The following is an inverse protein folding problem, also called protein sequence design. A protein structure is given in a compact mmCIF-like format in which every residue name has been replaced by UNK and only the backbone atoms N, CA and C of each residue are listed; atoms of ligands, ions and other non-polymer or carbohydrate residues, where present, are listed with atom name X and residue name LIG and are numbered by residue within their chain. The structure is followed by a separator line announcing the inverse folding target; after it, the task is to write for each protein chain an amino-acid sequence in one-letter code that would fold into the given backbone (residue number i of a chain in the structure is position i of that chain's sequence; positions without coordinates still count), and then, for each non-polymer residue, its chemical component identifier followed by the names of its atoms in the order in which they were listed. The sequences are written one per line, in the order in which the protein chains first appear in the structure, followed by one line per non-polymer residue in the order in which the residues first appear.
data_IF_391865543727
#
_entry.id   IF_391865543727
#
_cell.length_a   1.000
_cell.length_b   1.000
_cell.length_c   1.000
_cell.angle_alpha   90.00
_cell.angle_beta   90.00
_cell.angle_gamma   90.00
#
_symmetry.space_group_name_H-M   'P 1'
#
loop_
_entity.id
_entity.type
_entity.pdbx_description
1 polymer ?
#
# COMPACT_ATOMS: atom_id res chain seq x y z
N UNK A 1 -43.12 5.65 30.73
CA UNK A 1 -42.27 5.69 29.35
C UNK A 1 -41.20 4.98 29.37
N UNK A 2 -40.32 5.56 30.57
CA UNK A 2 -38.86 5.31 31.07
C UNK A 2 -38.91 4.03 30.98
N UNK A 3 -40.29 3.21 31.87
CA UNK A 3 -39.68 1.34 32.26
C UNK A 3 -40.04 0.57 30.74
N UNK A 4 -40.91 1.31 30.16
CA UNK A 4 -41.14 0.76 28.74
C UNK A 4 -39.67 0.80 27.82
N UNK A 5 -38.67 2.39 27.98
CA UNK A 5 -37.68 1.52 27.10
C UNK A 5 -36.47 1.38 28.02
N UNK A 6 -36.81 0.84 29.17
CA UNK A 6 -35.60 0.37 30.07
C UNK A 6 -35.90 -1.44 29.89
N UNK A 7 -37.18 -1.75 29.69
CA UNK A 7 -37.37 -3.08 29.49
C UNK A 7 -37.30 -3.37 27.89
N UNK A 8 -37.31 -2.20 26.85
CA UNK A 8 -37.04 -3.01 25.36
C UNK A 8 -35.62 -2.79 25.49
N UNK A 9 -34.69 -2.22 25.95
CA UNK A 9 -33.50 -1.88 26.23
C UNK A 9 -32.82 -3.39 26.86
N UNK A 10 -33.71 -3.58 27.97
CA UNK A 10 -33.52 -5.53 28.39
C UNK A 10 -33.55 -6.30 27.70
N UNK A 11 -34.26 -6.44 26.91
CA UNK A 11 -34.83 -7.54 26.11
C UNK A 11 -33.81 -7.39 24.98
N UNK A 12 -33.05 -6.37 24.60
CA UNK A 12 -32.41 -6.39 22.77
C UNK A 12 -31.05 -6.79 23.56
N UNK A 13 -31.16 -6.34 24.72
CA UNK A 13 -29.27 -6.76 25.28
C UNK A 13 -29.22 -7.77 25.24
N UNK A 14 -30.52 -8.98 25.43
CA UNK A 14 -30.66 -10.10 25.35
C UNK A 14 -30.05 -10.85 24.51
N UNK A 15 -30.21 -10.29 22.78
CA UNK A 15 -30.06 -10.90 21.62
C UNK A 15 -28.27 -11.01 21.22
N UNK A 16 -27.97 -12.01 20.78
CA UNK A 16 -26.32 -12.51 20.41
C UNK A 16 -26.59 -12.80 18.63
N UNK A 17 -25.39 -11.17 18.10
CA UNK A 17 -25.08 -10.05 18.79
C UNK A 17 -26.27 -9.32 19.19
N UNK A 18 -25.60 -8.08 20.13
CA UNK A 18 -27.03 -7.54 20.87
C UNK A 18 -27.40 -6.65 19.70
N UNK A 19 -28.80 -6.23 20.00
CA UNK A 19 -29.26 -5.37 18.90
C UNK A 19 -30.32 -4.01 19.41
N UNK A 20 -29.88 -2.93 19.00
CA UNK A 20 -30.66 -1.83 19.68
C UNK A 20 -31.10 -0.98 18.54
N UNK A 21 -32.85 -1.39 18.79
CA UNK A 21 -33.50 -0.69 17.46
C UNK A 21 -33.54 0.79 17.99
N UNK A 22 -33.70 1.65 17.25
CA UNK A 22 -34.34 3.46 17.64
C UNK A 22 -35.49 3.47 18.00
N UNK A 23 -35.54 3.71 19.22
CA UNK A 23 -37.18 3.85 20.11
C UNK A 23 -37.23 5.41 20.17
N UNK A 24 -38.71 5.83 19.17
CA UNK A 24 -38.67 6.97 19.67
C UNK A 24 -40.83 7.12 19.93
N UNK A 25 -40.71 8.29 20.94
CA UNK A 25 -41.99 7.92 21.45
C UNK A 25 -42.49 9.52 20.55
N UNK A 26 -43.79 9.33 20.01
CA UNK A 26 -44.39 10.51 19.39
C UNK A 26 -45.63 10.82 19.82
N UNK A 27 -46.66 11.94 19.75
CA UNK A 27 -48.27 12.12 20.33
C UNK A 27 -48.74 12.01 18.91
N UNK A 28 -49.87 10.82 19.33
CA UNK A 28 -50.58 10.44 18.21
C UNK A 28 -52.28 11.25 18.57
N UNK A 29 -52.60 12.21 18.26
CA UNK A 29 -54.38 12.17 18.64
C UNK A 29 -54.55 12.21 20.48
N UNK A 30 -53.35 12.89 20.59
CA UNK A 30 -53.56 12.98 22.24
C UNK A 30 -52.60 11.92 23.14
N UNK A 31 -52.61 10.84 22.51
CA UNK A 31 -51.67 9.69 23.10
C UNK A 31 -50.88 9.25 22.81
N UNK A 32 -49.86 8.39 23.70
CA UNK A 32 -48.40 8.53 23.42
C UNK A 32 -48.48 7.26 22.91
N UNK A 33 -47.66 7.07 21.69
CA UNK A 33 -46.97 5.88 20.95
C UNK A 33 -45.21 6.14 20.87
N UNK A 34 -45.63 4.92 20.76
CA UNK A 34 -43.59 4.10 20.82
C UNK A 34 -43.76 3.61 19.53
N UNK A 35 -42.81 4.01 18.83
CA UNK A 35 -42.30 3.54 17.82
C UNK A 35 -41.19 2.77 17.76
N UNK A 36 -40.86 1.75 17.18
CA UNK A 36 -39.62 1.07 17.38
C UNK A 36 -39.10 0.75 15.96
N UNK A 37 -38.30 1.32 15.37
CA UNK A 37 -37.59 1.39 13.99
C UNK A 37 -36.90 0.57 14.45
N UNK A 38 -36.87 -0.54 13.61
CA UNK A 38 -36.32 -1.85 13.67
C UNK A 38 -35.43 -1.95 11.95
N UNK A 39 -34.02 -1.80 11.98
CA UNK A 39 -33.62 -1.57 10.59
C UNK A 39 -33.07 -2.96 10.76
N UNK A 40 -32.32 -3.35 9.62
CA UNK A 40 -31.30 -4.97 9.41
C UNK A 40 -29.81 -4.25 9.61
N UNK A 41 -29.94 -5.09 11.00
CA UNK A 41 -28.61 -5.03 11.68
C UNK A 41 -27.31 -5.02 11.03
N UNK A 42 -26.10 -4.80 11.29
CA UNK A 42 -25.05 -4.97 10.77
C UNK A 42 -24.46 -6.57 11.26
N UNK A 43 -24.45 -6.95 12.15
CA UNK A 43 -24.31 -8.01 12.78
C UNK A 43 -25.23 -9.55 12.97
N UNK A 44 -25.99 -9.22 11.94
CA UNK A 44 -26.70 -10.55 11.74
C UNK A 44 -26.52 -11.83 11.12
N UNK A 45 -26.44 -12.79 10.96
CA UNK A 45 -28.17 -12.88 11.54
C UNK A 45 -27.97 -13.08 13.48
N UNK A 46 -28.94 -12.67 14.30
CA UNK A 46 -28.93 -12.84 15.47
C UNK A 46 -30.21 -13.65 16.20
N UNK A 47 -29.51 -14.18 16.78
CA UNK A 47 -30.43 -15.30 18.04
C UNK A 47 -31.02 -14.15 19.21
N UNK A 48 -32.02 -14.76 19.16
CA UNK A 48 -32.80 -14.92 20.34
C UNK A 48 -33.23 -15.79 21.44
N UNK A 49 -33.43 -15.39 22.67
CA UNK A 49 -33.63 -16.35 23.80
C UNK A 49 -34.83 -17.02 23.34
N UNK A 50 -35.20 -18.09 23.25
CA UNK A 50 -36.34 -19.07 23.42
C UNK A 50 -37.62 -18.07 24.12
N UNK A 51 -37.05 -18.10 25.44
CA UNK A 51 -37.71 -16.69 26.82
C UNK A 51 -37.42 -15.96 26.91
N UNK A 52 -37.69 -14.84 26.68
CA UNK A 52 -36.91 -13.85 27.12
C UNK A 52 -36.82 -13.62 29.03
N UNK A 53 -37.78 -13.79 29.55
CA UNK A 53 -37.92 -13.56 30.21
C UNK A 53 -37.20 -14.69 31.70
N UNK A 54 -36.61 -15.58 31.21
CA UNK A 54 -35.73 -17.03 31.65
C UNK A 54 -34.48 -16.37 32.14
N UNK A 55 -34.61 -16.49 33.75
CA UNK A 55 -33.36 -16.08 34.34
C UNK A 55 -31.89 -16.84 34.43
N UNK A 56 -32.28 -18.01 34.07
CA UNK A 56 -31.09 -19.08 34.23
C UNK A 56 -31.36 -20.17 32.67
N UNK A 57 -30.07 -20.29 31.80
CA UNK A 57 -30.18 -21.85 31.42
C UNK A 57 -30.71 -21.18 29.88
N UNK A 58 -30.59 -19.65 29.15
CA UNK A 58 -31.22 -19.50 28.20
C UNK A 58 -30.87 -20.09 27.00
N UNK A 59 -31.72 -20.81 26.49
CA UNK A 59 -31.14 -21.45 24.43
C UNK A 59 -31.24 -20.34 23.49
N UNK A 60 -30.64 -20.05 22.84
CA UNK A 60 -30.57 -18.86 21.81
C UNK A 60 -30.98 -19.86 20.52
N UNK A 61 -32.00 -19.31 19.74
CA UNK A 61 -32.30 -19.47 18.39
C UNK A 61 -32.18 -18.47 17.34
N UNK A 62 -31.85 -19.05 16.77
CA UNK A 62 -32.34 -17.88 15.20
C UNK A 62 -33.90 -17.78 14.56
N UNK A 63 -34.70 -16.57 14.65
CA UNK A 63 -35.72 -16.75 14.17
C UNK A 63 -35.97 -15.83 13.13
N UNK A 64 -37.14 -16.58 12.07
CA UNK A 64 -37.60 -16.31 10.79
C UNK A 64 -39.12 -15.42 11.03
N UNK A 65 -39.62 -14.71 10.37
CA UNK A 65 -40.94 -14.23 10.22
C UNK A 65 -41.39 -15.64 9.34
N UNK A 66 -42.83 -15.68 9.17
CA UNK A 66 -43.78 -16.04 8.71
C UNK A 66 -45.21 -15.79 9.26
N UNK A 67 -45.50 -14.53 7.92
CA UNK A 67 -47.13 -14.55 8.15
C UNK A 67 -46.41 -13.71 9.35
N UNK A 68 -47.63 -13.38 10.28
CA UNK A 68 -47.63 -12.91 11.52
C UNK A 68 -47.10 -13.73 12.54
N UNK A 69 -46.58 -14.67 12.44
CA UNK A 69 -45.62 -15.13 13.21
C UNK A 69 -43.86 -15.12 13.87
N UNK A 70 -43.03 -15.05 14.49
CA UNK A 70 -42.12 -15.34 14.15
C UNK A 70 -41.74 -16.99 14.60
N UNK A 71 -41.28 -17.72 14.45
CA UNK A 71 -41.14 -19.03 14.36
C UNK A 71 -39.71 -19.68 14.19
N UNK A 72 -39.09 -20.49 15.21
CA UNK A 72 -37.51 -20.54 15.22
C UNK A 72 -37.30 -21.12 13.77
N UNK A 73 -36.15 -21.06 13.02
CA UNK A 73 -35.40 -21.68 12.18
C UNK A 73 -35.04 -22.80 12.24
N UNK A 74 -35.09 -23.81 11.16
CA UNK A 74 -34.71 -24.80 11.09
C UNK A 74 -33.29 -25.10 10.51
N UNK A 75 -32.49 -25.83 10.53
CA UNK A 75 -31.29 -26.10 10.17
C UNK A 75 -30.76 -25.34 8.69
N UNK A 76 -31.80 -25.90 7.75
CA UNK A 76 -31.35 -25.13 6.41
C UNK A 76 -31.60 -23.95 6.46
N UNK A 77 -33.01 -23.34 7.05
CA UNK A 77 -32.98 -21.77 7.29
C UNK A 77 -31.79 -20.97 8.41
N UNK A 78 -31.09 -21.76 9.03
CA UNK A 78 -30.30 -21.26 9.47
C UNK A 78 -29.11 -21.05 8.95
N UNK A 79 -28.99 -21.66 7.66
CA UNK A 79 -27.71 -21.99 7.07
C UNK A 79 -27.66 -20.83 5.93
N UNK A 80 -29.36 -21.04 5.55
CA UNK A 80 -29.78 -19.25 4.49
C UNK A 80 -29.02 -18.41 5.39
N UNK A 81 -29.71 -18.14 6.28
CA UNK A 81 -29.57 -16.51 7.27
C UNK A 81 -27.98 -16.54 7.20
N UNK A 82 -26.98 -17.51 8.12
CA UNK A 82 -25.98 -16.83 8.21
C UNK A 82 -24.83 -17.09 6.35
N UNK A 83 -25.84 -17.31 5.78
CA UNK A 83 -25.34 -17.41 3.77
C UNK A 83 -25.73 -15.64 3.57
N UNK A 84 -26.47 -15.49 4.29
CA UNK A 84 -27.50 -14.00 3.49
C UNK A 84 -26.61 -12.83 4.24
N UNK A 85 -25.56 -13.46 4.77
CA UNK A 85 -25.20 -12.23 5.77
C UNK A 85 -23.44 -11.90 5.28
N UNK A 86 -22.97 -13.29 4.95
CA UNK A 86 -21.82 -13.25 3.85
C UNK A 86 -21.81 -12.80 2.30
N UNK A 87 -23.03 -12.72 1.89
CA UNK A 87 -23.34 -12.84 0.62
C UNK A 87 -23.08 -10.66 0.26
N UNK A 88 -23.05 -9.91 0.82
CA UNK A 88 -22.85 -8.52 0.61
C UNK A 88 -21.25 -8.18 0.55
N UNK A 89 -20.49 -8.06 -0.26
CA UNK A 89 -18.98 -7.87 0.12
C UNK A 89 -18.83 -6.41 1.19
N UNK A 90 -17.82 -6.36 1.84
CA UNK A 90 -17.85 -5.66 3.21
C UNK A 90 -17.79 -3.76 2.44
N UNK A 91 -17.31 -3.63 1.33
CA UNK A 91 -17.47 -1.92 0.31
C UNK A 91 -18.69 -1.83 0.34
N UNK A 92 -19.22 -2.94 -0.30
CA UNK A 92 -20.89 -2.64 -0.18
C UNK A 92 -21.93 -2.48 0.87
N UNK A 93 -21.50 -2.86 1.99
CA UNK A 93 -21.96 -3.08 3.08
C UNK A 93 -22.92 -1.24 3.69
N UNK A 94 -23.68 -1.23 4.05
CA UNK A 94 -23.59 0.42 4.74
C UNK A 94 -23.35 0.47 5.69
N UNK A 95 -22.92 1.53 6.31
CA UNK A 95 -22.41 2.10 7.67
C UNK A 95 -23.01 3.15 8.00
N UNK A 96 -23.32 2.39 9.16
CA UNK A 96 -24.54 3.62 10.02
C UNK A 96 -24.35 4.54 10.75
N UNK A 97 -23.08 4.47 11.27
CA UNK A 97 -21.94 5.45 12.11
C UNK A 97 -21.68 6.49 11.05
N UNK A 98 -21.63 6.95 9.80
CA UNK A 98 -21.10 7.78 8.73
C UNK A 98 -22.70 8.65 8.65
N UNK A 99 -21.61 9.80 8.28
CA UNK A 99 -22.86 10.92 8.39
C UNK A 99 -22.58 11.76 6.81
N UNK A 100 -23.18 12.60 6.08
CA UNK A 100 -22.59 13.14 5.05
C UNK A 100 -21.33 14.07 5.48
N UNK A 101 -21.41 14.50 6.53
CA UNK A 101 -20.33 15.34 6.75
C UNK A 101 -18.36 14.49 7.13
N UNK A 102 -19.16 12.97 6.92
CA UNK A 102 -17.99 12.37 6.99
C UNK A 102 -17.74 12.08 5.39
N UNK A 103 -17.91 12.69 4.55
CA UNK A 103 -17.85 12.75 3.25
C UNK A 103 -16.99 14.20 2.55
N UNK A 104 -15.73 13.85 2.17
CA UNK A 104 -14.85 14.96 1.36
C UNK A 104 -15.73 15.55 0.51
N UNK A 105 -15.82 16.55 0.02
CA UNK A 105 -16.51 17.03 -1.58
C UNK A 105 -15.35 17.57 -1.83
N UNK A 106 -14.14 18.08 -1.36
CA UNK A 106 -12.93 18.06 -2.09
C UNK A 106 -12.32 16.53 -2.99
N UNK A 107 -12.22 15.56 -2.26
CA UNK A 107 -12.22 14.19 -2.62
C UNK A 107 -13.42 14.13 -3.95
N UNK A 108 -14.44 13.75 -3.72
CA UNK A 108 -15.35 13.47 -4.27
C UNK A 108 -15.16 14.81 -5.86
N UNK A 109 -15.08 15.85 -5.92
CA UNK A 109 -14.98 16.69 -7.19
C UNK A 109 -13.79 16.37 -7.58
N UNK A 110 -12.43 16.09 -7.03
CA UNK A 110 -11.54 15.51 -7.34
C UNK A 110 -11.46 14.06 -8.69
N UNK A 111 -12.54 13.10 -7.77
CA UNK A 111 -12.84 12.25 -8.43
C UNK A 111 -14.10 12.13 -9.76
N UNK A 112 -14.64 13.04 -9.88
CA UNK A 112 -15.67 13.53 -10.93
C UNK A 112 -14.62 14.02 -12.10
N UNK A 113 -14.00 14.82 -11.44
CA UNK A 113 -12.98 15.47 -12.68
C UNK A 113 -12.03 14.72 -13.11
N UNK A 114 -11.35 14.22 -12.77
CA UNK A 114 -10.94 12.83 -13.05
C UNK A 114 -10.88 11.89 -14.00
N UNK A 115 -12.17 11.76 -13.57
CA UNK A 115 -13.19 10.52 -14.00
C UNK A 115 -14.04 11.13 -15.57
N UNK A 116 -14.24 12.33 -15.71
CA UNK A 116 -14.81 13.08 -16.70
C UNK A 116 -16.22 12.69 -16.30
N UNK A 117 -16.91 12.95 -14.94
CA UNK A 117 -17.93 12.57 -14.79
C UNK A 117 -18.77 13.70 -14.92
N UNK A 118 -20.17 13.59 -15.68
CA UNK A 118 -21.08 14.43 -16.14
C UNK A 118 -21.34 15.16 -14.95
N UNK A 119 -21.55 14.36 -13.76
CA UNK A 119 -22.03 14.68 -12.22
C UNK A 119 -21.09 16.04 -11.49
N UNK A 120 -19.80 15.96 -12.42
CA UNK A 120 -18.86 17.02 -11.56
C UNK A 120 -19.86 18.15 -11.99
N UNK A 121 -20.44 18.82 -12.89
CA UNK A 121 -20.93 20.23 -13.20
C UNK A 121 -21.70 20.43 -11.87
N UNK A 122 -22.38 19.10 -11.27
CA UNK A 122 -24.07 19.26 -10.34
C UNK A 122 -23.42 19.15 -9.12
N UNK A 123 -22.66 19.31 -8.61
CA UNK A 123 -21.82 19.29 -7.34
C UNK A 123 -21.81 20.43 -6.51
N UNK A 124 -21.87 21.42 -7.18
CA UNK A 124 -22.19 22.99 -6.67
C UNK A 124 -23.40 22.94 -6.66
N UNK A 125 -24.32 22.48 -7.18
CA UNK A 125 -26.19 22.60 -7.28
C UNK A 125 -26.81 21.63 -6.50
N UNK A 126 -26.04 20.34 -6.14
CA UNK A 126 -27.25 19.58 -5.20
C UNK A 126 -26.29 19.07 -4.54
N UNK A 127 -26.55 18.54 -3.20
CA UNK A 127 -26.45 17.65 -2.14
C UNK A 127 -25.52 16.83 -2.08
N UNK A 128 -24.34 16.38 -1.54
CA UNK A 128 -23.86 15.34 -1.87
C UNK A 128 -24.47 14.17 -1.46
N UNK A 129 -25.52 13.63 -0.73
CA UNK A 129 -25.85 12.96 -0.99
C UNK A 129 -26.53 11.94 -2.00
N UNK A 130 -27.07 13.29 -2.66
CA UNK A 130 -27.75 12.77 -4.02
C UNK A 130 -26.97 12.37 -4.86
N UNK A 131 -25.73 13.25 -5.10
CA UNK A 131 -24.83 12.56 -6.02
C UNK A 131 -24.19 11.21 -5.61
N UNK A 132 -23.94 10.75 -4.27
CA UNK A 132 -23.43 9.86 -3.95
C UNK A 132 -24.92 8.50 -4.33
N UNK A 133 -25.85 9.03 -3.92
CA UNK A 133 -26.87 8.32 -4.69
C UNK A 133 -27.22 7.93 -6.46
N UNK A 134 -26.54 8.90 -7.06
CA UNK A 134 -26.62 8.83 -8.40
C UNK A 134 -25.00 7.68 -8.57
N UNK A 135 -24.27 7.90 -8.05
CA UNK A 135 -23.09 7.02 -7.95
C UNK A 135 -23.41 5.38 -7.39
N UNK A 136 -24.49 5.14 -6.82
CA UNK A 136 -25.06 3.71 -6.49
C UNK A 136 -23.88 3.50 -4.90
N UNK A 137 -23.68 4.80 -4.03
CA UNK A 137 -22.74 4.50 -2.94
C UNK A 137 -23.58 4.87 -1.62
N UNK A 138 -25.15 4.71 -2.11
CA UNK A 138 -26.34 4.67 -0.67
C UNK A 138 -27.22 3.57 -0.99
N UNK A 139 -26.94 2.92 0.20
CA UNK A 139 -27.38 1.62 0.69
C UNK A 139 -28.31 1.29 2.31
N UNK A 140 -29.61 1.06 1.40
CA UNK A 140 -31.26 0.99 2.30
C UNK A 140 -32.61 0.98 1.58
N UNK A 141 -33.12 1.34 2.40
CA UNK A 141 -34.10 1.48 2.22
C UNK A 141 -34.84 3.16 1.52
N UNK A 142 -35.82 3.22 0.57
CA UNK A 142 -35.78 5.16 0.73
C UNK A 142 -36.23 5.52 1.82
N UNK A 143 -36.56 4.68 2.84
CA UNK A 143 -36.82 5.81 3.60
C UNK A 143 -35.57 6.09 4.98
N UNK A 144 -34.32 5.32 4.49
CA UNK A 144 -33.60 5.35 5.42
C UNK A 144 -32.20 4.83 4.47
N UNK A 145 -31.50 5.23 3.57
CA UNK A 145 -30.70 5.31 2.96
C UNK A 145 -29.70 5.56 3.91
N UNK A 146 -28.51 4.58 3.80
CA UNK A 146 -26.99 5.05 4.70
C UNK A 146 -25.71 4.87 3.21
N UNK A 147 -25.11 5.71 3.92
CA UNK A 147 -23.53 5.43 3.56
C UNK A 147 -22.94 4.32 3.10
N UNK A 148 -22.54 3.86 2.17
CA UNK A 148 -21.86 2.41 1.67
C UNK A 148 -20.20 2.37 2.49
N UNK A 149 -19.70 1.68 2.43
CA UNK A 149 -17.84 1.34 3.38
C UNK A 149 -17.29 2.08 2.08
N UNK A 150 -17.67 1.23 0.57
CA UNK A 150 -16.94 2.46 -0.29
C UNK A 150 -16.81 3.60 -0.51
N UNK A 151 -18.42 4.26 -0.39
CA UNK A 151 -18.52 5.98 -0.52
C UNK A 151 -17.23 5.70 1.00
N UNK A 152 -16.91 5.49 1.86
CA UNK A 152 -16.12 5.95 2.83
C UNK A 152 -14.58 5.75 2.26
N UNK A 153 -14.27 4.65 1.75
CA UNK A 153 -13.19 4.43 1.43
C UNK A 153 -12.93 5.60 -0.01
N UNK A 154 -13.52 5.57 -0.44
CA UNK A 154 -13.30 6.79 -1.40
C UNK A 154 -12.69 8.36 -1.05
N UNK A 155 -13.99 8.34 -0.37
CA UNK A 155 -14.17 9.52 -0.01
C UNK A 155 -13.87 10.30 1.15
N UNK A 156 -13.71 9.24 1.80
CA UNK A 156 -13.42 9.99 3.57
C UNK A 156 -11.97 10.13 3.80
N UNK A 157 -11.75 11.23 4.52
CA UNK A 157 -10.52 11.97 4.67
C UNK A 157 -9.95 11.10 6.51
N UNK A 158 -10.33 10.80 6.94
CA UNK A 158 -10.59 10.33 8.17
C UNK A 158 -10.97 8.51 8.09
N UNK A 159 -10.63 7.76 7.29
CA UNK A 159 -10.92 6.52 7.32
C UNK A 159 -10.43 5.37 8.18
N UNK A 160 -9.50 5.92 9.08
CA UNK A 160 -9.23 5.06 10.10
C UNK A 160 -10.42 5.52 11.53
N UNK A 161 -11.29 6.20 11.27
CA UNK A 161 -12.11 6.45 12.31
C UNK A 161 -13.49 5.16 12.26
N UNK A 162 -13.36 5.15 11.10
CA UNK A 162 -14.44 3.90 10.69
C UNK A 162 -13.72 2.43 10.84
N UNK A 163 -12.84 2.13 10.02
CA UNK A 163 -11.94 1.15 9.18
C UNK A 163 -10.79 0.98 10.32
N UNK A 164 -10.42 0.98 11.30
CA UNK A 164 -9.59 1.39 12.10
C UNK A 164 -7.98 0.32 11.96
N UNK A 165 -6.78 0.85 11.51
CA UNK A 165 -5.67 0.61 11.20
C UNK A 165 -5.37 0.52 9.67
N UNK A 166 -6.75 1.15 9.47
CA UNK A 166 -6.83 1.07 7.77
C UNK A 166 -5.74 2.37 7.48
N UNK A 167 -4.10 2.34 6.96
CA UNK A 167 -3.12 2.93 7.18
C UNK A 167 -1.93 2.61 6.39
N UNK A 168 -0.94 3.46 5.73
CA UNK A 168 0.30 3.02 5.68
C UNK A 168 1.57 2.75 6.31
N UNK A 169 2.26 1.86 6.61
CA UNK A 169 3.43 2.11 6.97
C UNK A 169 4.39 1.76 6.76
N UNK A 170 5.65 2.89 6.50
CA UNK A 170 6.87 2.26 5.67
C UNK A 170 7.80 2.90 6.51
N UNK A 171 8.97 1.75 6.59
CA UNK A 171 10.33 1.51 7.25
C UNK A 171 11.17 1.12 6.32
N UNK A 172 12.65 1.81 6.09
CA UNK A 172 13.67 1.65 5.30
C UNK A 172 14.62 1.35 6.60
N UNK A 173 15.16 0.07 5.94
CA UNK A 173 16.36 -0.31 6.70
C UNK A 173 17.75 -0.61 6.22
N UNK A 174 18.39 0.91 5.67
CA UNK A 174 19.71 0.89 5.29
C UNK A 174 20.75 -0.19 4.96
N UNK A 175 20.67 -1.36 5.92
CA UNK A 175 21.38 -2.13 6.40
C UNK A 175 21.06 -3.39 6.18
N UNK A 176 19.89 -3.76 6.03
CA UNK A 176 18.98 -4.34 6.19
C UNK A 176 18.28 -4.73 7.92
N UNK A 177 17.33 -5.56 7.64
CA UNK A 177 16.19 -5.73 8.90
C UNK A 177 16.85 -6.62 10.08
N UNK A 178 17.79 -7.77 8.64
CA UNK A 178 18.27 -8.99 10.06
C UNK A 178 19.75 -8.37 10.17
N UNK A 179 20.38 -7.67 8.96
CA UNK A 179 21.55 -7.50 9.69
C UNK A 179 21.66 -6.13 10.84
N UNK A 180 21.12 -5.20 11.00
CA UNK A 180 20.70 -4.06 11.76
C UNK A 180 19.53 -4.09 11.78
N UNK A 181 18.77 -4.51 13.07
CA UNK A 181 17.42 -4.30 12.86
C UNK A 181 17.33 -2.98 13.36
N UNK A 182 17.66 -2.31 14.39
CA UNK A 182 17.96 -1.18 14.93
C UNK A 182 18.24 -0.07 14.35
N UNK A 183 19.00 0.26 12.62
CA UNK A 183 19.16 1.19 12.15
C UNK A 183 18.17 1.35 11.20
N UNK A 184 16.72 2.20 11.35
CA UNK A 184 15.57 2.18 10.18
C UNK A 184 15.27 4.08 9.96
N UNK A 185 14.63 4.06 9.38
CA UNK A 185 14.09 5.51 8.79
C UNK A 185 12.72 5.01 8.82
N UNK A 186 11.61 5.79 9.60
CA UNK A 186 10.41 5.01 9.65
C UNK A 186 9.83 6.49 8.79
N UNK A 187 9.17 6.28 7.84
CA UNK A 187 7.97 7.40 7.36
C UNK A 187 6.65 8.03 8.10
N UNK A 188 6.20 8.98 8.51
CA UNK A 188 5.04 9.17 8.79
C UNK A 188 3.94 8.22 8.57
N UNK A 189 2.93 7.75 9.43
CA UNK A 189 2.05 7.19 8.71
C UNK A 189 1.19 7.77 7.64
N UNK A 190 0.84 7.01 7.05
CA UNK A 190 0.26 7.49 5.55
C UNK A 190 -1.46 7.12 5.84
N UNK A 191 -2.34 7.94 5.98
CA UNK A 191 -3.21 7.93 6.20
C UNK A 191 -4.05 8.87 4.97
N UNK A 192 -5.72 8.60 5.32
CA UNK A 192 -6.68 9.39 3.92
C UNK A 192 -7.64 7.82 3.41
N UNK A 193 -8.16 9.19 2.40
CA UNK A 193 -8.84 7.76 1.78
C UNK A 193 -7.77 6.87 0.89
N UNK A 194 -8.38 5.89 0.41
CA UNK A 194 -7.95 4.48 -0.80
C UNK A 194 -7.06 5.45 -1.49
N UNK A 195 -7.52 6.15 -2.32
CA UNK A 195 -6.81 6.90 -3.80
C UNK A 195 -5.62 8.30 -2.68
N UNK A 196 -5.87 8.46 -1.98
CA UNK A 196 -5.25 9.33 -1.25
C UNK A 196 -3.82 8.77 -0.56
N UNK A 197 -4.07 7.37 -0.05
CA UNK A 197 -3.14 6.51 0.40
C UNK A 197 -2.41 6.00 -0.52
N UNK A 198 -2.76 5.19 -1.77
CA UNK A 198 -2.19 4.76 -3.16
C UNK A 198 -1.62 6.12 -2.79
N UNK A 199 -1.89 7.06 -3.58
CA UNK A 199 -0.83 8.16 -4.16
C UNK A 199 -0.02 8.67 -3.60
N UNK A 200 -0.14 8.92 -2.41
CA UNK A 200 1.23 9.24 -1.28
C UNK A 200 2.18 8.24 -1.14
N UNK A 201 1.91 6.86 -1.07
CA UNK A 201 2.91 5.87 -0.72
C UNK A 201 2.97 5.93 -1.83
N UNK A 202 3.08 6.00 -3.59
CA UNK A 202 3.69 5.80 -4.48
C UNK A 202 4.83 7.13 -4.92
N UNK A 203 4.14 8.29 -4.62
CA UNK A 203 5.12 9.10 -4.21
C UNK A 203 6.55 9.02 -3.31
N UNK A 204 6.02 8.40 -1.64
CA UNK A 204 7.12 8.19 -0.93
C UNK A 204 8.31 6.93 -1.61
N UNK A 205 7.65 6.01 -2.43
CA UNK A 205 8.54 4.71 -2.64
C UNK A 205 9.25 5.66 -3.91
N UNK A 206 8.40 6.77 -5.19
CA UNK A 206 9.30 7.38 -6.06
C UNK A 206 10.23 7.99 -5.37
N UNK A 207 10.53 8.72 -4.40
CA UNK A 207 11.29 9.43 -3.52
C UNK A 207 12.49 8.95 -2.85
N UNK A 208 12.31 7.69 -2.29
CA UNK A 208 13.23 6.80 -1.40
C UNK A 208 13.83 6.22 -2.30
N UNK A 209 13.25 5.18 -3.08
CA UNK A 209 13.72 4.01 -3.51
C UNK A 209 13.75 3.96 -5.32
N UNK A 210 13.24 4.74 -6.00
CA UNK A 210 12.94 4.55 -7.50
C UNK A 210 14.12 5.93 -7.99
N UNK A 211 15.70 5.35 -8.80
CA UNK A 211 16.47 5.41 -9.16
C UNK A 211 16.52 5.22 -10.77
N UNK A 212 16.88 5.95 -11.54
CA UNK A 212 17.05 5.38 -13.69
C UNK A 212 18.80 5.81 -13.36
N UNK A 213 18.83 5.14 -14.02
CA UNK A 213 20.23 4.95 -14.51
C UNK A 213 20.07 4.99 -16.62
N UNK A 214 20.70 5.89 -16.66
CA UNK A 214 21.10 6.02 -18.27
C UNK A 214 22.36 5.33 -19.02
N UNK A 215 22.46 4.24 -19.74
CA UNK A 215 23.66 4.01 -19.86
C UNK A 215 23.99 3.97 -21.50
N UNK A 216 24.53 4.42 -22.16
CA UNK A 216 24.88 4.97 -23.77
C UNK A 216 26.26 3.71 -24.05
N UNK A 217 24.74 3.23 -25.25
CA UNK A 217 25.64 1.91 -25.83
C UNK A 217 26.61 1.89 -27.11
N UNK A 218 27.77 2.03 -27.23
CA UNK A 218 28.40 2.29 -28.60
C UNK A 218 27.24 1.49 -29.69
N UNK A 219 27.40 2.60 -30.91
CA UNK A 219 27.01 2.46 -32.37
C UNK A 219 25.29 1.84 -31.92
N UNK A 220 24.98 2.57 -31.09
CA UNK A 220 23.03 3.17 -30.67
C UNK A 220 22.61 4.11 -30.63
N UNK A 221 21.77 4.26 -31.02
CA UNK A 221 21.10 5.78 -31.25
C UNK A 221 20.42 6.05 -30.04
N UNK A 222 20.06 5.02 -29.55
CA UNK A 222 18.91 5.39 -28.09
C UNK A 222 19.81 4.67 -26.92
N UNK A 223 19.93 5.37 -25.94
CA UNK A 223 20.05 5.21 -24.44
C UNK A 223 19.30 3.96 -23.92
N UNK A 224 20.12 3.10 -23.27
CA UNK A 224 19.43 2.17 -22.14
C UNK A 224 19.35 3.01 -20.95
N UNK A 225 17.70 2.77 -20.78
CA UNK A 225 17.04 3.39 -19.29
C UNK A 225 17.03 1.58 -18.51
N UNK A 226 17.24 2.08 -17.15
CA UNK A 226 17.14 0.88 -16.35
C UNK A 226 16.47 1.79 -14.85
N UNK A 227 15.59 1.21 -14.32
CA UNK A 227 15.31 1.87 -12.84
C UNK A 227 15.60 0.69 -12.11
N UNK A 228 15.89 0.88 -10.68
CA UNK A 228 16.36 0.36 -9.35
C UNK A 228 15.56 -0.16 -9.42
N UNK A 229 14.18 0.13 -9.50
CA UNK A 229 12.29 -0.35 -9.39
C UNK A 229 11.88 -0.31 -9.91
N UNK A 230 11.31 -0.66 -11.14
CA UNK A 230 9.89 -0.29 -12.13
C UNK A 230 8.98 0.25 -11.26
N UNK A 231 8.40 2.08 -11.87
CA UNK A 231 7.03 2.67 -11.03
C UNK A 231 6.15 1.70 -11.15
N UNK A 232 5.57 1.07 -12.42
CA UNK A 232 4.43 -0.05 -12.50
C UNK A 232 4.27 -1.18 -11.80
N UNK A 233 5.61 -1.85 -11.73
CA UNK A 233 5.49 -3.07 -10.74
C UNK A 233 5.32 -2.32 -9.40
N UNK A 234 5.90 -1.76 -8.87
CA UNK A 234 5.40 -1.12 -7.29
C UNK A 234 3.77 -0.51 -7.48
N UNK A 235 3.71 0.03 -8.49
CA UNK A 235 2.03 0.46 -8.42
C UNK A 235 1.24 -0.58 -8.22
N UNK A 236 1.34 -1.58 -8.81
CA UNK A 236 0.75 -2.58 -9.37
C UNK A 236 0.60 -3.07 -7.68
N UNK A 237 1.64 -3.68 -7.46
CA UNK A 237 1.85 -4.55 -5.78
C UNK A 237 0.88 -3.68 -5.09
N UNK A 238 1.24 -2.38 -4.45
CA UNK A 238 0.68 -1.28 -3.52
C UNK A 238 -0.94 -1.29 -3.74
N UNK A 239 -1.14 -0.94 -5.21
CA UNK A 239 -3.09 -0.81 -5.79
C UNK A 239 -3.39 -2.22 -4.81
N UNK A 240 -2.74 -3.69 -5.25
CA UNK A 240 -3.25 -4.56 -5.09
C UNK A 240 -3.15 -5.21 -3.31
N UNK A 241 -2.38 -4.24 -2.74
CA UNK A 241 -2.58 -4.59 -1.18
C UNK A 241 -3.77 -3.98 -0.43
N UNK A 242 -4.20 -2.72 -1.24
CA UNK A 242 -5.12 -2.12 -0.99
C UNK A 242 -6.72 -2.73 -1.27
N UNK A 243 -6.69 -3.06 -2.83
CA UNK A 243 -7.75 -3.72 -3.17
C UNK A 243 -8.25 -4.89 -2.97
N UNK A 244 -7.30 -5.92 -2.15
CA UNK A 244 -7.25 -7.08 -1.77
C UNK A 244 -7.37 -7.45 -0.59
N UNK A 245 -7.46 -5.84 0.65
CA UNK A 245 -7.29 -5.89 1.81
C UNK A 245 -8.63 -6.40 2.39
N UNK A 246 -8.67 -6.84 3.68
CA UNK A 246 -9.77 -7.34 4.61
C UNK A 246 -9.93 -5.69 5.81
N UNK A 247 -10.65 -5.15 5.77
CA UNK A 247 -10.81 -3.52 5.91
C UNK A 247 -11.63 -3.57 7.59
N UNK A 248 -11.66 -4.92 7.83
CA UNK A 248 -12.17 -5.31 9.48
C UNK A 248 -11.45 -5.85 10.20
N UNK A 249 -9.68 -6.25 8.89
CA UNK A 249 -8.40 -6.38 9.74
C UNK A 249 -8.32 -5.18 10.70
N UNK A 250 -7.52 -5.58 11.78
CA UNK A 250 -6.62 -4.06 12.94
C UNK A 250 -5.71 -4.45 12.40
N UNK A 251 -4.83 -4.96 11.07
CA UNK A 251 -3.39 -4.27 10.62
C UNK A 251 -3.13 -3.65 9.66
N UNK A 252 -2.28 -2.66 9.45
CA UNK A 252 -2.13 -1.57 8.46
C UNK A 252 -1.53 -2.59 6.91
N UNK A 253 -1.39 -1.95 6.29
CA UNK A 253 -0.23 -2.13 4.87
C UNK A 253 1.22 -1.66 5.33
N UNK A 254 1.93 -2.64 5.65
CA UNK A 254 3.36 -2.63 6.03
C UNK A 254 3.97 -2.60 4.76
N UNK A 255 5.28 -1.63 4.43
CA UNK A 255 6.34 -1.33 3.73
C UNK A 255 7.54 -1.62 4.15
N UNK A 256 8.76 -2.35 3.47
CA UNK A 256 9.47 -2.45 4.14
C UNK A 256 10.94 -2.13 3.23
N UNK A 257 11.98 -1.15 3.06
CA UNK A 257 12.47 -1.19 2.13
C UNK A 257 14.15 -1.63 2.94
N UNK A 258 14.31 -2.94 1.84
CA UNK A 258 15.54 -3.29 2.38
C UNK A 258 16.42 -2.78 1.46
N UNK A 259 18.07 -3.05 1.89
CA UNK A 259 18.59 -3.23 0.80
C UNK A 259 18.71 -3.65 -0.82
N UNK A 260 18.36 -4.59 -0.94
CA UNK A 260 18.01 -5.71 -1.91
C UNK A 260 16.46 -5.89 -2.61
N UNK A 261 15.67 -5.34 -1.89
CA UNK A 261 14.34 -5.53 -2.35
C UNK A 261 13.29 -4.39 -1.20
N UNK A 262 12.01 -4.06 -1.91
CA UNK A 262 11.03 -3.70 -1.70
C UNK A 262 9.67 -4.68 -1.52
N UNK A 263 9.79 -4.91 0.33
CA UNK A 263 8.56 -6.16 0.40
C UNK A 263 7.42 -5.19 1.08
N UNK A 264 6.23 -5.71 0.39
CA UNK A 264 4.98 -5.01 1.47
C UNK A 264 3.85 -6.30 1.24
N UNK A 265 3.59 -5.74 2.51
CA UNK A 265 2.72 -7.00 3.19
C UNK A 265 1.13 -6.55 3.55
N UNK A 266 0.14 -6.89 3.12
CA UNK A 266 -0.95 -6.73 3.54
C UNK A 266 -1.46 -8.18 3.67
N UNK A 267 -3.20 -7.63 4.27
CA UNK A 267 -3.98 -8.82 5.34
C UNK A 267 -4.85 -8.63 4.65
N UNK A 268 -5.90 -9.89 4.38
CA UNK A 268 -5.29 -11.28 4.71
C UNK A 268 -4.55 -11.56 3.65
N UNK A 269 -3.53 -13.25 4.03
CA UNK A 269 -3.31 -13.75 2.73
C UNK A 269 -4.12 -14.06 1.76
N UNK A 270 -3.84 -14.36 0.50
CA UNK A 270 -4.37 -14.88 -0.87
C UNK A 270 -5.15 -16.27 -0.74
N UNK A 271 -6.69 -16.30 -1.12
CA UNK A 271 -7.67 -16.63 -1.00
C UNK A 271 -7.39 -18.41 -1.29
N UNK A 272 -7.52 -18.83 -0.32
CA UNK A 272 -7.45 -20.44 -0.50
C UNK A 272 -8.01 -21.19 -1.08
N UNK A 273 -8.57 -20.41 -2.78
CA UNK A 273 -8.57 -21.59 -3.63
C UNK A 273 -7.69 -21.60 -4.51
N UNK A 274 -6.71 -21.10 -4.49
CA UNK A 274 -5.46 -20.33 -5.42
C UNK A 274 -4.42 -21.69 -4.30
N UNK A 275 -3.68 -22.36 -5.34
CA UNK A 275 -2.27 -23.68 -4.52
C UNK A 275 -1.18 -22.38 -4.16
N UNK A 276 -0.65 -23.10 -3.04
CA UNK A 276 0.72 -22.75 -2.19
C UNK A 276 1.88 -22.46 -3.71
N UNK A 277 1.76 -23.43 -4.90
CA UNK A 277 2.60 -24.20 -5.69
C UNK A 277 2.24 -22.99 -6.89
N UNK A 278 0.89 -22.43 -6.96
CA UNK A 278 1.11 -21.05 -8.40
C UNK A 278 1.18 -20.18 -7.76
N UNK A 279 0.71 -20.11 -6.14
CA UNK A 279 1.34 -18.19 -5.90
C UNK A 279 3.17 -18.83 -5.94
N UNK A 280 3.84 -19.72 -5.41
CA UNK A 280 4.95 -19.03 -5.42
C UNK A 280 5.42 -19.16 -7.25
N UNK A 281 5.05 -19.26 -8.20
CA UNK A 281 5.31 -19.62 -9.21
C UNK A 281 4.76 -18.23 -9.78
N UNK A 282 4.32 -17.33 -9.55
CA UNK A 282 3.83 -16.21 -9.39
C UNK A 282 2.99 -15.81 -10.98
N UNK A 283 2.26 -17.26 -11.17
CA UNK A 283 1.94 -17.17 -12.90
C UNK A 283 0.20 -16.38 -11.95
N UNK A 284 -0.52 -15.82 -13.50
CA UNK A 284 -1.90 -15.94 -13.49
C UNK A 284 -2.78 -16.59 -12.58
N UNK A 285 -3.57 -16.05 -11.72
CA UNK A 285 -4.44 -16.79 -11.13
C UNK A 285 -5.69 -17.04 -11.97
N UNK A 286 -6.31 -18.37 -12.14
CA UNK A 286 -7.75 -18.57 -12.65
C UNK A 286 -8.73 -18.24 -12.05
N UNK A 287 -8.23 -17.95 -11.41
CA UNK A 287 -9.93 -17.87 -9.80
C UNK A 287 -9.80 -16.01 -10.07
N UNK A 288 -10.65 -15.42 -9.87
CA UNK A 288 -11.28 -13.90 -9.72
C UNK A 288 -12.26 -13.92 -8.71
N UNK A 289 -11.43 -14.05 -7.32
CA UNK A 289 -11.83 -13.82 -5.94
C UNK A 289 -11.12 -12.54 -5.58
N UNK A 290 -12.82 -11.17 -5.75
CA UNK A 290 -12.21 -9.79 -5.37
C UNK A 290 -13.25 -9.82 -3.89
N UNK A 291 -12.49 -9.07 -2.89
CA UNK A 291 -13.13 -8.85 -1.51
C UNK A 291 -13.80 -7.39 -1.62
N UNK A 292 -13.08 -6.57 -2.15
CA UNK A 292 -13.57 -5.62 -2.44
C UNK A 292 -14.06 -4.62 -3.59
N UNK A 293 -15.28 -5.51 -3.89
CA UNK A 293 -15.07 -5.21 -5.78
C UNK A 293 -15.69 -4.35 -6.39
N UNK A 294 -16.52 -3.35 -5.45
CA UNK A 294 -17.00 -1.88 -5.54
C UNK A 294 -15.88 -1.29 -5.59
N UNK A 295 -15.21 -1.29 -4.40
CA UNK A 295 -13.84 -0.37 -4.70
C UNK A 295 -13.04 -0.51 -5.95
N UNK A 296 -12.63 -1.75 -6.38
CA UNK A 296 -12.27 -2.16 -7.67
C UNK A 296 -12.53 -1.53 -8.53
N UNK A 297 -14.20 -1.13 -8.89
CA UNK A 297 -14.24 -0.25 -9.87
C UNK A 297 -14.14 1.13 -10.22
N UNK A 298 -14.12 1.73 -9.05
CA UNK A 298 -13.54 3.00 -8.65
C UNK A 298 -12.31 3.43 -8.87
N UNK A 299 -11.73 2.16 -8.38
CA UNK A 299 -9.46 2.39 -8.52
C UNK A 299 -10.00 1.82 -9.71
N UNK A 300 -10.54 1.72 -11.17
CA UNK A 300 -10.32 1.13 -12.29
C UNK A 300 -10.79 2.36 -13.23
N UNK A 301 -11.65 3.14 -12.72
CA UNK A 301 -12.63 4.51 -13.14
C UNK A 301 -11.23 5.17 -12.78
N UNK A 302 -10.35 5.07 -11.87
CA UNK A 302 -8.83 6.01 -11.59
C UNK A 302 -7.89 5.70 -12.52
N UNK A 303 -7.85 4.38 -13.36
CA UNK A 303 -6.78 3.79 -14.72
C UNK A 303 -6.27 3.24 -13.37
N UNK A 304 -5.89 2.97 -12.00
CA UNK A 304 -5.03 2.12 -10.79
C UNK A 304 -5.00 0.56 -10.86
N UNK A 305 -6.38 0.09 -11.87
CA UNK A 305 -6.34 -1.33 -12.51
C UNK A 305 -7.21 -1.44 -13.24
N UNK A 306 -6.81 -2.93 -13.69
CA UNK A 306 -7.34 -3.09 -15.14
C UNK A 306 -8.34 -4.15 -14.55
N UNK A 307 -8.58 -4.57 -13.29
CA UNK A 307 -9.44 -5.49 -12.76
C UNK A 307 -9.82 -7.08 -13.51
N UNK A 308 -8.64 -7.47 -14.34
CA UNK A 308 -8.28 -8.49 -15.48
C UNK A 308 -8.04 -9.66 -14.52
N UNK A 309 -7.39 -9.25 -13.32
CA UNK A 309 -6.63 -10.69 -12.88
C UNK A 309 -5.07 -10.43 -13.62
N UNK A 310 -4.68 -9.54 -14.39
CA UNK A 310 -3.57 -9.29 -14.29
C UNK A 310 -2.74 -8.78 -13.56
N UNK A 311 -2.78 -8.29 -12.62
CA UNK A 311 -1.54 -7.71 -11.16
C UNK A 311 -0.34 -8.37 -11.21
N UNK A 312 -0.34 -9.86 -10.90
CA UNK A 312 0.73 -10.78 -10.43
C UNK A 312 1.54 -10.84 -12.30
N UNK A 313 1.00 -10.89 -13.15
CA UNK A 313 1.80 -11.01 -14.62
C UNK A 313 2.17 -9.39 -15.09
N UNK A 314 1.67 -8.34 -15.27
CA UNK A 314 1.77 -7.28 -14.86
C UNK A 314 3.39 -6.49 -14.18
N UNK A 315 3.31 -7.26 -12.59
CA UNK A 315 4.45 -6.91 -12.11
C UNK A 315 5.83 -7.70 -12.66
N UNK A 316 5.57 -8.98 -13.15
CA UNK A 316 6.37 -9.64 -13.47
C UNK A 316 7.08 -8.94 -15.11
N UNK A 317 6.26 -8.69 -15.67
CA UNK A 317 6.02 -8.57 -16.85
C UNK A 317 7.27 -6.48 -16.85
N UNK A 318 6.67 -6.06 -15.81
CA UNK A 318 7.57 -4.77 -16.07
C UNK A 318 9.23 -5.11 -15.20
N UNK A 319 9.35 -5.88 -14.35
CA UNK A 319 10.36 -6.44 -13.92
C UNK A 319 11.13 -7.29 -15.18
N UNK A 320 10.66 -7.78 -16.07
CA UNK A 320 11.59 -8.15 -16.90
C UNK A 320 11.97 -7.62 -18.12
N UNK A 321 10.97 -6.22 -18.42
CA UNK A 321 10.96 -5.67 -19.30
C UNK A 321 12.41 -4.42 -18.96
N UNK A 322 12.56 -3.98 -17.56
CA UNK A 322 13.48 -3.32 -17.21
C UNK A 322 14.88 -4.37 -16.94
N UNK A 323 14.61 -6.08 -17.07
CA UNK A 323 16.13 -6.48 -16.56
C UNK A 323 16.34 -7.21 -15.21
N UNK A 324 15.24 -6.69 -14.21
CA UNK A 324 15.05 -6.72 -12.67
C UNK A 324 14.70 -8.21 -12.59
N UNK A 325 15.26 -9.18 -11.61
CA UNK A 325 14.89 -10.65 -11.32
C UNK A 325 13.40 -10.74 -11.04
N UNK A 326 12.45 -11.77 -10.82
CA UNK A 326 11.75 -11.82 -10.65
C UNK A 326 10.53 -11.39 -9.30
N UNK A 327 9.63 -10.78 -9.24
CA UNK A 327 9.72 -10.84 -7.86
C UNK A 327 8.58 -11.95 -7.19
N UNK A 328 8.41 -11.87 -5.75
CA UNK A 328 7.96 -13.49 -4.97
C UNK A 328 6.94 -13.04 -4.36
N UNK A 329 5.87 -13.84 -4.20
CA UNK A 329 4.58 -13.92 -3.66
C UNK A 329 4.92 -15.35 -2.70
N UNK A 330 4.59 -14.20 -1.78
CA UNK A 330 4.67 -15.52 0.19
C UNK A 330 3.52 -15.30 0.65
N UNK A 331 2.73 -16.35 1.50
CA UNK A 331 1.50 -16.26 2.34
C UNK A 331 1.76 -17.62 3.22
N UNK A 332 1.03 -17.52 3.98
CA UNK A 332 1.22 -18.65 5.62
C UNK A 332 0.25 -19.35 5.03
N UNK A 333 0.41 -20.77 5.85
CA UNK A 333 -1.22 -22.08 5.63
C UNK A 333 -2.07 -21.14 6.04
N UNK A 334 -2.18 -20.02 6.83
CA UNK A 334 -3.54 -19.78 7.45
C UNK A 334 -3.81 -18.88 6.77
N UNK A 335 -3.35 -18.35 5.84
CA UNK A 335 -3.63 -17.28 4.71
C UNK A 335 -3.79 -16.39 5.46
N UNK A 336 -3.06 -15.42 6.72
CA UNK A 336 -3.02 -13.85 7.34
C UNK A 336 -2.75 -13.36 6.82
N UNK A 337 -1.24 -13.14 6.13
CA UNK A 337 -0.92 -12.46 5.17
C UNK A 337 -0.53 -12.82 3.68
N UNK A 338 0.22 -12.05 2.71
CA UNK A 338 0.55 -11.68 1.76
C UNK A 338 1.30 -10.85 1.91
N UNK A 339 2.87 -11.69 1.31
CA UNK A 339 4.03 -10.43 1.22
C UNK A 339 4.32 -10.61 0.16
N UNK A 340 4.52 -9.57 -0.59
CA UNK A 340 5.03 -9.02 -2.30
C UNK A 340 6.27 -8.95 -1.78
N UNK A 341 7.25 -9.38 -2.41
CA UNK A 341 9.14 -8.60 -2.81
C UNK A 341 9.39 -8.49 -3.79
N UNK A 342 9.85 -6.99 -3.78
CA UNK A 342 10.08 -6.99 -5.21
C UNK A 342 11.49 -6.59 -5.46
N UNK A 343 12.35 -7.36 -5.98
CA UNK A 343 13.83 -7.04 -5.91
C UNK A 343 14.55 -6.18 -6.45
N UNK A 344 15.50 -5.06 -6.30
CA UNK A 344 16.32 -4.20 -6.84
C UNK A 344 16.95 -4.67 -8.36
N UNK A 345 17.05 -3.90 -9.14
CA UNK A 345 17.65 -4.05 -10.34
C UNK A 345 19.33 -4.32 -10.09
N UNK A 346 19.87 -5.53 -10.46
CA UNK A 346 21.13 -5.57 -9.83
C UNK A 346 22.19 -4.42 -10.34
N UNK A 347 22.48 -3.86 -11.07
CA UNK A 347 23.00 -2.98 -11.74
C UNK A 347 23.08 -1.43 -10.55
N UNK A 348 22.13 -1.33 -9.55
CA UNK A 348 22.28 -0.35 -8.11
C UNK A 348 22.25 -1.19 -6.96
N UNK A 349 22.70 -2.73 -7.06
CA UNK A 349 23.39 -3.45 -5.86
C UNK A 349 24.60 -3.18 -5.62
N UNK A 350 25.24 -2.64 -6.89
CA UNK A 350 26.96 -2.61 -6.54
C UNK A 350 27.48 -1.12 -5.98
N UNK A 351 26.65 -0.18 -6.45
CA UNK A 351 26.81 0.89 -6.08
C UNK A 351 26.60 1.40 -4.48
N UNK A 352 25.97 0.47 -3.85
CA UNK A 352 25.44 0.76 -1.96
C UNK A 352 26.63 -0.20 -1.31
N UNK A 353 28.24 -0.35 -2.08
CA UNK A 353 29.34 -0.61 -1.61
C UNK A 353 30.55 0.46 -1.11
N UNK A 354 30.23 1.64 -1.93
CA UNK A 354 31.43 2.87 -2.23
C UNK A 354 30.34 3.72 -1.57
N UNK A 355 30.94 4.56 -0.44
CA UNK A 355 31.01 6.31 -0.35
C UNK A 355 30.56 6.87 -1.68
N UNK A 356 29.49 7.26 -1.56
CA UNK A 356 29.00 8.38 -3.50
C UNK A 356 30.20 9.07 -2.98
N UNK A 357 30.95 9.49 -3.72
CA UNK A 357 31.06 10.73 -4.25
C UNK A 357 30.88 11.31 -5.67
N UNK A 358 30.63 12.80 -5.48
CA UNK A 358 29.62 13.40 -6.28
C UNK A 358 29.83 12.99 -8.10
N UNK A 359 29.15 13.44 -8.70
CA UNK A 359 29.49 13.21 -10.37
C UNK A 359 30.50 13.92 -10.61
N UNK A 360 31.32 13.84 -10.91
CA UNK A 360 32.71 14.19 -12.08
C UNK A 360 32.52 13.42 -13.36
N UNK A 361 31.68 14.10 -14.28
CA UNK A 361 31.85 13.37 -16.03
C UNK A 361 33.20 13.76 -16.41
N UNK A 362 34.23 12.27 -16.48
CA UNK A 362 34.96 12.07 -16.71
C UNK A 362 34.74 10.78 -18.22
N UNK A 363 35.31 10.89 -19.10
CA UNK A 363 35.05 9.50 -19.99
C UNK A 363 35.85 8.52 -19.68
N UNK A 364 34.70 6.91 -19.96
CA UNK A 364 36.11 5.89 -19.72
C UNK A 364 36.95 5.84 -20.84
N UNK A 365 38.14 5.75 -20.46
CA UNK A 365 39.25 5.01 -21.10
C UNK A 365 40.58 6.17 -20.62
N UNK A 366 40.65 5.66 -19.50
CA UNK A 366 42.31 6.20 -19.03
C UNK A 366 42.64 5.37 -18.22
N UNK A 367 43.87 4.58 -18.09
CA UNK A 367 44.89 4.58 -17.05
C UNK A 367 44.39 5.27 -15.86
N UNK A 368 44.00 5.01 -14.92
CA UNK A 368 44.51 5.62 -13.55
C UNK A 368 45.24 6.89 -13.64
N UNK A 369 45.03 8.51 -13.17
CA UNK A 369 46.02 9.19 -12.58
C UNK A 369 47.22 8.64 -11.99
N UNK A 370 47.18 7.85 -10.73
CA UNK A 370 47.76 6.98 -10.31
C UNK A 370 48.77 6.21 -10.83
N UNK A 371 48.21 5.22 -11.77
CA UNK A 371 48.81 4.46 -12.68
C UNK A 371 50.03 5.38 -13.74
N UNK A 372 49.43 6.43 -14.40
CA UNK A 372 49.76 7.46 -14.87
C UNK A 372 51.31 7.96 -14.04
N UNK A 373 50.92 8.26 -12.94
CA UNK A 373 52.37 8.74 -12.45
C UNK A 373 53.04 8.09 -12.18
N UNK A 374 52.96 6.57 -11.84
CA UNK A 374 53.88 5.60 -11.29
C UNK A 374 54.87 5.14 -12.63
N UNK A 375 53.98 5.26 -13.74
CA UNK A 375 54.93 4.94 -15.49
C UNK A 375 55.37 6.13 -15.36
N UNK A 376 55.38 7.36 -15.07
CA UNK A 376 56.25 8.50 -15.50
C UNK A 376 57.51 8.11 -14.15
N UNK A 377 57.29 8.08 -13.35
CA UNK A 377 58.17 7.87 -12.29
C UNK A 377 59.10 6.93 -12.36
N UNK A 378 58.60 5.63 -13.22
CA UNK A 378 59.28 4.44 -13.52
C UNK A 378 60.40 4.82 -14.79
N UNK A 379 59.68 5.38 -15.65
CA UNK A 379 60.72 6.32 -16.73
C UNK A 379 61.81 7.10 -16.37
N UNK A 380 61.33 8.04 -15.35
CA UNK A 380 62.07 9.37 -14.95
C UNK A 380 62.18 9.67 -13.57
N UNK A 381 62.91 8.84 -12.89
CA UNK A 381 62.77 8.88 -11.11
C UNK A 381 62.99 10.59 -10.85
N UNK A 382 63.65 11.30 -11.92
CA UNK A 382 63.30 12.60 -11.18
C UNK A 382 62.46 14.12 -11.78
N UNK A 383 61.26 13.37 -12.63
CA UNK A 383 60.15 13.89 -13.04
C UNK A 383 59.33 14.82 -11.85
N UNK A 384 59.13 15.96 -12.14
CA UNK A 384 58.64 17.19 -11.13
C UNK A 384 57.49 16.87 -11.26
N UNK A 385 56.35 17.40 -10.41
CA UNK A 385 54.68 17.45 -10.63
C UNK A 385 54.33 18.87 -11.18
N UNK A 386 54.67 19.12 -11.57
CA UNK A 386 54.65 20.33 -12.94
C UNK A 386 54.56 19.75 -14.18
N UNK A 387 55.58 18.31 -14.87
CA UNK A 387 55.94 17.44 -15.26
C UNK A 387 54.59 16.56 -15.78
N UNK A 388 54.76 16.06 -14.55
CA UNK A 388 53.30 14.96 -14.47
C UNK A 388 52.26 15.80 -14.79
N UNK A 389 51.96 16.37 -14.38
CA UNK A 389 50.66 17.26 -14.55
C UNK A 389 50.51 18.15 -15.94
N UNK A 390 51.36 18.48 -16.91
CA UNK A 390 51.20 18.59 -17.96
C UNK A 390 51.48 17.15 -19.15
N UNK A 391 51.73 16.12 -18.53
CA UNK A 391 52.13 14.84 -19.60
C UNK A 391 50.68 14.02 -19.06
N UNK A 392 50.24 14.10 -18.29
CA UNK A 392 48.96 13.20 -17.74
C UNK A 392 47.96 14.18 -18.46
N UNK A 393 48.09 15.85 -18.64
CA UNK A 393 47.02 16.42 -18.81
C UNK A 393 45.99 16.99 -17.88
N UNK A 394 46.62 16.80 -16.64
CA UNK A 394 45.65 17.15 -15.20
C UNK A 394 45.75 17.95 -14.90
N UNK A 395 45.26 18.43 -13.19
CA UNK A 395 45.51 19.97 -12.73
C UNK A 395 46.63 19.59 -12.03
N UNK A 396 47.55 20.25 -11.55
CA UNK A 396 48.85 20.52 -10.54
C UNK A 396 47.97 20.14 -8.89
N UNK A 397 46.82 20.26 -8.75
CA UNK A 397 46.09 19.86 -7.51
C UNK A 397 46.08 18.18 -7.57
N UNK A 398 45.03 18.03 -9.10
CA UNK A 398 45.32 16.39 -9.03
C UNK A 398 46.26 15.39 -8.82
N UNK A 399 47.17 16.32 -9.51
CA UNK A 399 49.00 15.36 -9.40
C UNK A 399 48.93 15.62 -7.74
N UNK A 400 49.49 16.46 -7.08
CA UNK A 400 49.50 16.87 -5.86
C UNK A 400 48.87 15.60 -4.85
N UNK A 401 47.29 15.44 -5.21
CA UNK A 401 46.58 14.90 -3.98
C UNK A 401 46.63 13.24 -4.88
N UNK A 402 46.72 12.57 -5.70
CA UNK A 402 47.18 11.17 -6.35
C UNK A 402 48.53 11.03 -5.61
N UNK A 403 49.52 12.05 -5.63
CA UNK A 403 50.67 11.78 -5.41
C UNK A 403 50.79 11.46 -3.74
N UNK A 404 49.96 12.62 -2.83
CA UNK A 404 49.80 12.07 -1.34
C UNK A 404 49.34 10.59 -1.15
N UNK A 405 48.02 10.56 -2.29
CA UNK A 405 47.96 8.93 -1.76
C UNK A 405 48.54 7.73 -1.99
N UNK A 406 49.48 7.80 -2.69
CA UNK A 406 49.80 7.05 -3.00
C UNK A 406 51.57 7.03 -2.12
N UNK A 407 51.92 7.96 -1.45
CA UNK A 407 53.03 7.91 -0.26
C UNK A 407 52.25 7.64 0.83
N UNK A 408 50.81 8.08 1.38
CA UNK A 408 50.17 7.54 2.15
C UNK A 408 49.85 5.75 2.62
N UNK A 409 50.23 5.18 1.07
CA UNK A 409 49.90 4.20 0.67
C UNK A 409 51.09 3.57 0.72
N UNK A 410 52.33 3.51 0.93
CA UNK A 410 53.42 3.51 0.81
C UNK A 410 54.26 2.87 -0.62
N UNK A 411 53.51 3.20 -1.54
CA UNK A 411 53.63 2.90 -2.96
C UNK A 411 54.89 3.46 -3.64
N UNK A 412 55.16 4.55 -3.18
CA UNK A 412 56.08 5.81 -3.52
C UNK A 412 56.57 6.55 -2.23
N UNK A 413 57.82 7.31 -2.02
CA UNK A 413 58.67 8.21 -1.68
C UNK A 413 59.54 9.05 -2.10
N UNK A 414 59.22 10.13 -2.03
CA UNK A 414 60.49 10.94 -1.97
C UNK A 414 61.39 11.01 -1.62
N UNK A 415 63.06 10.59 -1.94
CA UNK A 415 63.89 10.92 -1.34
C UNK A 415 65.12 11.95 -2.10
N UNK A 416 65.97 12.40 -0.63
CA UNK A 416 66.66 13.68 -1.10
C UNK A 416 66.16 15.13 -0.66
N UNK A 417 66.84 16.25 -0.80
CA UNK A 417 66.50 17.83 -0.67
C UNK A 417 64.83 17.85 -1.60
N UNK A 418 64.52 19.12 -1.14
CA UNK A 418 63.11 19.63 -1.95
C UNK A 418 63.60 20.30 -3.50
N UNK A 419 64.72 20.55 -3.59
CA UNK A 419 65.11 20.67 -4.81
C UNK A 419 66.54 19.49 -4.91
N UNK A 420 66.17 18.61 -6.17
CA UNK A 420 67.14 18.06 -6.76
C UNK A 420 67.04 16.75 -6.37
N UNK A 421 65.97 16.28 -5.58
CA UNK A 421 65.31 14.69 -5.10
C UNK A 421 64.80 14.07 -5.78
N UNK A 422 64.77 12.48 -5.60
CA UNK A 422 64.10 11.99 -6.63
C UNK A 422 62.94 10.98 -5.96
N UNK A 423 61.62 10.36 -6.70
CA UNK A 423 60.90 9.58 -6.10
C UNK A 423 61.08 7.89 -6.52
N UNK A 424 61.32 7.02 -5.59
CA UNK A 424 61.44 5.85 -5.04
C UNK A 424 60.20 4.68 -5.20
N UNK A 425 59.95 3.88 -6.27
CA UNK A 425 58.75 3.06 -5.84
C UNK A 425 59.09 1.78 -4.89
N UNK A 426 58.35 1.58 -3.92
CA UNK A 426 58.73 0.45 -3.17
C UNK A 426 57.73 -0.74 -3.58
#
# INVERSE_FOLDING_TARGET
MDTIQKELLGYNNTMIPAYFPRVIIEQVDGKNVVVLWVTPGVQRPYKAPEHVTAKKDKKYYYYIRYATSSVRANAEQERELINMTNYAPFDTRPNFEATESDISVALLTDHLNTTKSKLAKQIGKRGVMEVLGDMQLLVGPPEQLCISNAALMMFCEHLDKFFPYTQVEITKFPEGSIKNPNNFIEVPVIKGSVPTMIKRTMEKLQDMVIEEKVTKVDYQMEAIRRYSYPYQALEEAVVNAFYHRDYQSYQAIIIEIEPDCVRIISYPGIDRSISQKTIAEGERFKSRYYRNKRLGEFLKELDLTEGKSTGIPTIQEELRDNGSPKATFETDDERRAVTVEIPIHPDFLMEQGEPQNEPQNEPQNATSVEDAILQLIRMNKYVTREEMASQIEVSLSTVKRSINKLKTSGIIEYEGPSKGGYWSIK
#
